data_IF_613027505714
#
_entry.id   IF_613027505714
#
_cell.length_a   1.000
_cell.length_b   1.000
_cell.length_c   1.000
_cell.angle_alpha   90.00
_cell.angle_beta   90.00
_cell.angle_gamma   90.00
#
_symmetry.space_group_name_H-M   'P 1'
#
loop_
_entity.id
_entity.type
_entity.pdbx_description
1 polymer ?
#
# COMPACT_ATOMS: atom_id res chain seq x y z
N UNK A 1 10.49 -1.34 -6.01
CA UNK A 1 9.71 -1.87 -7.24
C UNK A 1 7.97 -1.43 -7.52
N UNK A 2 7.78 -0.87 -8.28
CA UNK A 2 5.97 -0.21 -8.63
C UNK A 2 5.28 -1.39 -9.74
N UNK A 3 4.65 -1.63 -9.78
CA UNK A 3 3.53 -2.06 -10.87
C UNK A 3 2.32 -2.51 -10.49
N UNK A 4 1.37 -2.38 -11.70
CA UNK A 4 -0.28 -1.80 -11.36
C UNK A 4 -0.75 -3.37 -11.39
N UNK A 5 -1.84 -3.78 -10.64
CA UNK A 5 -2.19 -4.65 -10.17
C UNK A 5 -3.08 -5.62 -11.00
N UNK A 6 -2.62 -6.66 -11.42
CA UNK A 6 -3.64 -7.64 -12.39
C UNK A 6 -5.35 -7.50 -12.26
N UNK A 7 -5.41 -7.62 -11.03
CA UNK A 7 -7.08 -7.51 -10.96
C UNK A 7 -6.98 -6.33 -9.92
N UNK A 8 -7.54 -5.16 -10.64
CA UNK A 8 -7.13 -3.60 -10.22
C UNK A 8 -8.88 -3.64 -9.58
N UNK A 9 -8.96 -2.71 -8.17
CA UNK A 9 -9.71 -2.84 -7.71
C UNK A 9 -10.57 -1.21 -7.32
N UNK A 10 -9.60 0.24 -8.34
CA UNK A 10 -9.46 0.88 -8.67
C UNK A 10 -9.26 1.21 -9.95
N UNK A 11 -9.92 2.99 -10.38
CA UNK A 11 -9.10 2.74 -11.83
C UNK A 11 -7.33 2.76 -11.67
N UNK A 12 -6.76 3.70 -10.67
CA UNK A 12 -5.42 3.65 -10.56
C UNK A 12 -5.29 2.44 -9.53
N UNK A 13 -4.53 1.02 -9.46
CA UNK A 13 -4.24 0.57 -7.88
C UNK A 13 -3.08 0.09 -8.55
N UNK A 14 -2.09 0.53 -7.66
CA UNK A 14 -0.61 0.14 -7.93
C UNK A 14 0.00 -0.40 -7.14
N UNK A 15 0.70 -1.30 -6.82
CA UNK A 15 1.42 -2.27 -5.90
C UNK A 15 3.17 -1.53 -5.76
N UNK A 16 3.30 -0.88 -4.53
CA UNK A 16 5.09 -0.76 -4.30
C UNK A 16 5.40 -1.81 -3.44
N UNK A 17 6.46 -2.17 -4.15
CA UNK A 17 7.34 -3.39 -2.59
C UNK A 17 8.69 -3.05 -2.59
N UNK A 18 9.27 -3.28 -1.42
CA UNK A 18 10.64 -2.91 -1.10
C UNK A 18 11.69 -4.03 -1.83
N UNK A 19 12.69 -3.56 -2.06
CA UNK A 19 13.73 -4.65 -2.69
C UNK A 19 14.27 -5.68 -1.43
N UNK A 20 13.85 -5.56 0.04
CA UNK A 20 14.45 -6.45 0.88
C UNK A 20 13.45 -7.65 1.35
N UNK A 21 13.49 -8.46 1.78
CA UNK A 21 12.46 -9.34 2.02
C UNK A 21 11.73 -9.65 3.04
N UNK A 22 10.96 -8.60 3.04
CA UNK A 22 9.99 -8.67 4.04
C UNK A 22 8.45 -9.21 4.23
N UNK A 23 7.75 -9.38 5.16
CA UNK A 23 6.85 -10.20 5.31
C UNK A 23 5.83 -9.27 5.21
N UNK A 24 5.46 -8.60 6.32
CA UNK A 24 4.65 -7.14 6.31
C UNK A 24 5.57 -6.18 7.05
N UNK A 25 4.72 -5.02 7.21
CA UNK A 25 4.70 -3.91 7.41
C UNK A 25 5.49 -4.04 9.03
N UNK A 26 5.20 -5.23 9.77
CA UNK A 26 5.58 -5.00 11.10
C UNK A 26 6.97 -5.89 11.18
N UNK A 27 7.32 -6.74 10.36
CA UNK A 27 8.78 -7.02 10.32
C UNK A 27 10.09 -6.24 9.31
N UNK A 28 9.36 -5.21 8.61
CA UNK A 28 10.05 -4.26 8.08
C UNK A 28 10.51 -3.18 9.05
N UNK A 29 8.92 -2.33 9.69
CA UNK A 29 9.52 -1.39 10.43
C UNK A 29 10.10 -1.38 11.61
N UNK A 30 10.74 -3.25 11.97
CA UNK A 30 11.19 -3.52 13.47
C UNK A 30 12.93 -3.32 13.36
N UNK A 31 13.10 -4.07 11.84
CA UNK A 31 14.25 -4.54 11.53
C UNK A 31 14.79 -3.85 10.61
N UNK A 32 14.40 -3.26 9.75
CA UNK A 32 14.85 -2.94 8.69
C UNK A 32 15.58 -1.49 9.02
N UNK A 33 16.99 -1.29 7.70
CA UNK A 33 17.65 0.32 8.57
C UNK A 33 16.56 1.32 8.19
N UNK A 34 17.23 3.05 9.30
CA UNK A 34 15.98 3.73 9.00
C UNK A 34 16.52 4.72 7.28
N UNK A 35 17.40 4.16 6.92
CA UNK A 35 17.53 4.77 5.54
C UNK A 35 16.82 3.78 4.39
N UNK A 36 16.58 2.67 4.48
CA UNK A 36 15.80 1.69 4.05
C UNK A 36 14.03 1.93 4.25
N UNK A 37 13.86 2.08 5.31
CA UNK A 37 12.48 2.67 5.73
C UNK A 37 11.96 3.68 5.07
N UNK A 38 12.89 5.18 4.81
CA UNK A 38 12.78 6.22 4.59
C UNK A 38 12.65 5.95 3.26
N UNK A 39 13.55 5.33 2.65
CA UNK A 39 14.15 5.62 1.05
C UNK A 39 12.32 4.70 0.29
N UNK A 40 12.21 3.50 1.00
CA UNK A 40 10.70 3.19 0.55
C UNK A 40 9.38 3.91 0.67
N UNK A 41 9.25 4.40 1.88
CA UNK A 41 8.25 5.73 1.69
C UNK A 41 8.22 6.56 1.31
N UNK A 42 9.64 7.40 0.16
CA UNK A 42 9.68 8.12 -0.26
C UNK A 42 9.27 7.74 -1.71
N UNK A 43 10.00 6.32 -2.42
CA UNK A 43 9.37 5.86 -3.15
C UNK A 43 7.80 5.64 -3.36
N UNK A 44 7.54 5.30 -2.38
CA UNK A 44 5.61 5.40 -2.63
C UNK A 44 5.40 6.67 -2.59
N UNK A 45 5.90 7.84 -2.28
CA UNK A 45 5.19 9.25 -2.27
C UNK A 45 5.79 9.38 -3.60
N UNK A 46 6.88 8.93 -4.62
CA UNK A 46 7.23 9.26 -6.10
C UNK A 46 6.21 8.72 -6.55
N UNK A 47 5.83 7.08 -6.60
CA UNK A 47 5.49 6.66 -7.37
C UNK A 47 3.59 7.36 -7.19
N UNK A 48 3.18 7.79 -6.79
CA UNK A 48 1.92 8.47 -6.57
C UNK A 48 1.64 9.67 -7.17
N UNK A 49 2.77 10.88 -7.02
CA UNK A 49 3.16 11.78 -7.59
C UNK A 49 3.37 11.73 -9.17
N UNK A 50 4.16 10.93 -10.01
CA UNK A 50 4.09 10.31 -11.06
C UNK A 50 2.72 10.05 -11.81
N UNK A 51 2.04 8.85 -11.17
CA UNK A 51 1.00 8.71 -11.37
C UNK A 51 -0.42 9.55 -11.04
N UNK A 52 0.12 10.89 -10.95
CA UNK A 52 -1.16 12.03 -10.96
C UNK A 52 -2.03 12.28 -9.75
N UNK A 53 -1.53 11.40 -8.48
CA UNK A 53 -3.00 11.06 -7.78
C UNK A 53 -2.97 12.05 -7.09
N UNK A 54 -2.02 13.02 -6.30
CA UNK A 54 -2.05 13.66 -5.16
C UNK A 54 -2.97 14.72 -5.25
N UNK A 55 -3.39 15.98 -6.13
CA UNK A 55 -3.97 16.28 -6.16
C UNK A 55 -5.52 16.28 -6.08
N UNK A 56 -5.98 14.88 -6.40
CA UNK A 56 -7.05 14.43 -6.22
C UNK A 56 -7.36 13.67 -4.80
N UNK A 57 -6.53 13.17 -5.00
CA UNK A 57 -6.03 12.13 -3.09
C UNK A 57 -5.66 10.74 -3.77
N UNK A 58 -5.29 9.81 -2.92
CA UNK A 58 -5.57 8.17 -3.24
C UNK A 58 -5.18 7.86 -1.58
N UNK A 59 -5.52 6.71 -1.64
CA UNK A 59 -5.26 6.05 -0.23
C UNK A 59 -4.47 5.14 -0.44
N UNK A 60 -2.98 4.84 0.53
CA UNK A 60 -2.43 3.79 0.80
C UNK A 60 -2.54 2.76 1.54
N UNK A 61 -2.30 1.98 1.17
CA UNK A 61 -2.72 0.27 2.05
C UNK A 61 -2.18 -0.62 2.49
N UNK A 62 -1.50 -1.41 3.02
CA UNK A 62 -0.84 -2.30 4.05
C UNK A 62 -1.74 -3.50 4.39
N UNK A 63 -1.53 -4.53 3.97
CA UNK A 63 -2.20 -5.60 4.67
C UNK A 63 -1.49 -6.20 5.64
N UNK A 64 -1.41 -6.81 6.47
CA UNK A 64 -0.84 -7.47 7.75
C UNK A 64 -1.71 -8.47 8.32
N UNK A 65 -1.43 -9.83 8.35
CA UNK A 65 -1.99 -10.83 9.12
C UNK A 65 -2.98 -11.34 8.47
N UNK A 66 -3.97 -12.24 9.42
CA UNK A 66 -5.20 -12.78 8.99
C UNK A 66 -5.82 -12.12 9.21
N UNK A 67 -6.19 -11.23 10.01
CA UNK A 67 -7.30 -10.14 9.97
C UNK A 67 -7.97 -9.36 9.14
N UNK A 68 -6.24 -8.97 7.97
CA UNK A 68 -6.54 -7.83 7.10
C UNK A 68 -6.35 -8.47 5.57
N UNK A 69 -6.26 -9.72 5.41
CA UNK A 69 -6.41 -10.43 4.66
C UNK A 69 -4.99 -11.12 3.97
N UNK A 70 -4.02 -10.48 4.39
CA UNK A 70 -3.05 -10.85 3.60
C UNK A 70 -2.81 -12.01 2.69
N UNK A 71 -2.15 -12.58 1.78
CA UNK A 71 -2.30 -13.81 1.20
C UNK A 71 -1.52 -13.76 1.00
N UNK A 72 -0.39 -12.89 -0.12
CA UNK A 72 1.07 -13.11 -0.23
C UNK A 72 2.17 -12.61 0.79
N UNK A 73 3.17 -13.87 1.09
CA UNK A 73 4.11 -13.27 2.23
C UNK A 73 5.20 -12.44 2.16
N UNK A 74 4.95 -10.97 1.61
CA UNK A 74 5.70 -10.08 1.30
C UNK A 74 5.29 -9.19 1.45
N UNK A 75 5.94 -8.25 2.08
CA UNK A 75 5.22 -6.84 1.98
C UNK A 75 4.94 -6.03 0.93
N UNK A 76 3.72 -5.33 0.63
CA UNK A 76 3.47 -4.72 -0.43
C UNK A 76 2.76 -4.03 0.27
N UNK A 77 2.80 -2.25 -0.62
CA UNK A 77 1.89 -1.32 -0.16
C UNK A 77 0.77 -1.25 -1.61
N UNK A 78 -0.34 -0.76 -1.23
CA UNK A 78 -1.59 -0.76 -2.50
C UNK A 78 -1.28 0.52 -2.27
N UNK A 79 -1.79 1.23 -3.73
CA UNK A 79 -1.79 3.28 -4.17
C UNK A 79 -3.41 2.56 -4.81
N UNK A 80 -4.54 3.13 -4.39
CA UNK A 80 -5.77 3.62 -5.08
C UNK A 80 -6.11 5.26 -5.53
N UNK A 81 -6.50 4.97 -6.39
CA UNK A 81 -6.82 6.10 -6.86
C UNK A 81 -7.72 6.45 -8.22
N UNK A 82 -7.99 7.35 -8.69
CA UNK A 82 -8.69 7.90 -9.79
C UNK A 82 -9.92 8.02 -10.09
N UNK A 83 -10.22 7.64 -8.81
CA UNK A 83 -11.89 7.84 -8.06
C UNK A 83 -12.33 7.47 -6.99
N UNK A 84 -13.47 8.16 -6.57
CA UNK A 84 -13.67 8.26 -4.75
C UNK A 84 -13.93 6.69 -4.58
N UNK A 85 -12.84 6.89 -3.39
CA UNK A 85 -13.03 5.50 -3.31
C UNK A 85 -13.67 4.93 -2.02
N UNK A 86 -15.01 5.65 -1.49
CA UNK A 86 -15.26 5.25 -0.82
C UNK A 86 -15.16 4.85 0.95
N UNK A 87 -15.88 4.76 1.70
CA UNK A 87 -15.64 4.41 2.95
C UNK A 87 -13.89 3.87 3.38
N UNK A 88 -13.59 4.21 4.60
CA UNK A 88 -12.33 3.81 4.80
C UNK A 88 -12.59 2.00 4.67
N UNK A 89 -13.06 1.55 5.23
CA UNK A 89 -13.27 -0.06 5.03
C UNK A 89 -14.51 -0.25 4.64
N UNK A 90 -14.92 -1.27 3.92
CA UNK A 90 -15.56 -1.69 2.85
C UNK A 90 -17.10 -1.24 3.45
N UNK A 91 -17.29 -2.02 4.71
CA UNK A 91 -18.15 -1.54 5.48
C UNK A 91 -17.84 -0.96 6.98
N UNK A 92 -18.38 -0.43 7.40
CA UNK A 92 -18.14 0.08 8.67
C UNK A 92 -18.71 -1.39 9.55
N UNK A 93 -17.54 -1.44 10.35
CA UNK A 93 -17.71 -2.46 11.40
C UNK A 93 -18.13 -1.93 12.96
N UNK A 94 -19.26 -2.15 13.19
CA UNK A 94 -20.06 -1.77 14.52
C UNK A 94 -18.94 -1.95 15.76
N UNK A 95 -19.48 -1.42 16.72
CA UNK A 95 -18.97 -1.99 18.09
C UNK A 95 -20.34 -2.99 18.31
N UNK A 96 -19.76 -4.02 17.71
CA UNK A 96 -20.65 -5.14 17.69
C UNK A 96 -20.46 -6.14 18.47
#
# INVERSE_FOLDING_TARGET
>A
MAFHDIAPQAPVHVLVIPRGRYVAMADFLATAPDAEIAGFFRAVGRVARELGLEQAGYRMLSNMGMHSGQEVPHLHVHLFGGAALGPMLARALGDT
#
